data_IF_314361020681
#
_entry.id   IF_314361020681
#
_cell.length_a   1.000
_cell.length_b   1.000
_cell.length_c   1.000
_cell.angle_alpha   90.00
_cell.angle_beta   90.00
_cell.angle_gamma   90.00
#
_symmetry.space_group_name_H-M   'P 1'
#
loop_
_entity.id
_entity.type
_entity.pdbx_description
1 polymer ?
#
# COMPACT_ATOMS: atom_id res chain seq x y z
N UNK A 1 7.97 -15.55 22.82
CA UNK A 1 7.65 -14.65 22.45
C UNK A 1 9.19 -13.24 22.32
N UNK A 2 9.46 -13.03 21.29
CA UNK A 2 10.81 -12.39 21.22
C UNK A 2 10.12 -10.67 20.96
N UNK A 3 10.22 -9.65 21.74
CA UNK A 3 10.64 -8.63 22.10
C UNK A 3 10.34 -7.80 20.80
N UNK A 4 9.19 -6.76 20.67
CA UNK A 4 9.13 -5.68 19.86
C UNK A 4 10.20 -4.71 20.21
N UNK A 5 11.27 -5.01 19.88
CA UNK A 5 12.35 -3.51 20.23
C UNK A 5 12.00 -3.03 18.90
N UNK A 6 12.08 -1.51 19.11
CA UNK A 6 12.28 -0.65 18.47
C UNK A 6 13.59 -0.04 17.99
N UNK A 7 13.93 -0.73 17.23
CA UNK A 7 15.41 -1.00 16.64
C UNK A 7 15.64 0.78 16.09
N UNK A 8 15.95 1.71 16.68
CA UNK A 8 16.37 2.81 15.87
C UNK A 8 17.73 2.44 15.33
N UNK A 9 17.86 2.38 14.64
CA UNK A 9 19.19 2.02 13.51
C UNK A 9 19.64 3.54 13.20
N UNK A 10 20.84 3.88 13.81
CA UNK A 10 21.21 4.69 13.54
C UNK A 10 22.14 4.55 12.58
N UNK A 11 21.56 5.78 11.27
CA UNK A 11 21.46 5.57 9.89
C UNK A 11 23.27 6.19 10.10
N UNK A 12 24.37 5.80 10.08
CA UNK A 12 25.22 6.44 10.25
C UNK A 12 25.79 7.29 8.81
N UNK A 13 26.76 8.01 9.09
CA UNK A 13 27.39 8.65 7.41
C UNK A 13 27.77 7.71 6.52
N UNK A 14 28.38 6.54 7.18
CA UNK A 14 29.66 6.04 6.76
C UNK A 14 28.69 4.79 5.81
N UNK A 15 27.67 4.34 6.30
CA UNK A 15 27.13 3.66 5.48
C UNK A 15 26.94 4.42 4.12
N UNK A 16 26.58 5.73 3.68
CA UNK A 16 26.35 6.34 2.48
C UNK A 16 27.80 6.33 1.43
N UNK A 17 29.12 6.79 2.37
CA UNK A 17 30.27 6.32 1.83
C UNK A 17 30.21 4.92 1.17
N UNK A 18 30.03 4.05 1.75
CA UNK A 18 30.27 2.69 1.25
C UNK A 18 29.29 2.07 -0.17
N UNK A 19 28.23 3.01 -0.17
CA UNK A 19 27.42 2.50 -1.14
C UNK A 19 26.97 3.87 -2.45
N UNK A 20 28.59 3.98 -3.12
CA UNK A 20 28.59 4.65 -4.49
C UNK A 20 27.43 5.54 -4.72
N UNK A 21 27.33 6.74 -3.74
CA UNK A 21 25.93 7.81 -3.37
C UNK A 21 27.01 9.20 -4.18
N UNK A 22 27.87 9.11 -5.05
CA UNK A 22 28.29 10.22 -5.27
C UNK A 22 28.32 10.58 -6.98
N UNK A 23 28.07 9.64 -7.75
CA UNK A 23 27.79 9.63 -9.06
C UNK A 23 26.82 9.35 -9.47
N UNK A 24 26.00 10.17 -10.24
CA UNK A 24 24.91 9.83 -11.23
C UNK A 24 24.52 8.75 -11.96
N UNK A 25 25.12 8.03 -11.94
CA UNK A 25 25.43 6.21 -12.66
C UNK A 25 24.41 5.51 -11.55
N UNK A 26 23.38 4.94 -11.83
CA UNK A 26 22.71 3.77 -11.75
C UNK A 26 23.43 2.74 -11.37
N UNK A 27 24.33 2.75 -10.40
CA UNK A 27 25.30 1.60 -9.44
C UNK A 27 24.21 0.65 -8.78
N UNK A 28 23.18 0.51 -9.42
CA UNK A 28 22.47 -0.80 -8.84
C UNK A 28 21.71 -1.86 -10.00
N UNK A 29 22.63 -2.47 -10.21
CA UNK A 29 22.62 -3.88 -11.23
C UNK A 29 21.81 -4.82 -9.98
N UNK A 30 21.33 -6.07 -10.90
CA UNK A 30 19.91 -6.41 -10.19
C UNK A 30 20.41 -7.46 -9.26
N UNK A 31 21.61 -7.39 -8.43
CA UNK A 31 22.27 -7.95 -6.97
C UNK A 31 21.86 -6.68 -5.77
N UNK A 32 21.81 -5.42 -6.47
CA UNK A 32 22.20 -4.15 -5.51
C UNK A 32 20.85 -4.60 -3.93
N UNK A 33 19.74 -5.56 -4.64
CA UNK A 33 18.62 -5.47 -3.85
C UNK A 33 18.86 -6.61 -2.40
N UNK A 34 19.69 -7.60 -3.16
CA UNK A 34 20.20 -8.95 -1.67
C UNK A 34 21.46 -8.37 -0.85
N UNK A 35 22.04 -7.10 -0.95
CA UNK A 35 23.05 -6.03 -0.30
C UNK A 35 22.51 -5.30 0.73
N UNK A 36 20.93 -5.02 0.95
CA UNK A 36 20.43 -4.98 2.28
C UNK A 36 20.09 -5.97 3.04
N UNK A 37 19.99 -5.83 4.52
CA UNK A 37 19.92 -6.77 5.41
C UNK A 37 18.00 -6.78 5.28
N UNK A 38 17.64 -5.59 5.25
CA UNK A 38 16.19 -5.64 6.10
C UNK A 38 15.40 -4.40 4.57
N UNK A 39 14.19 -4.58 4.45
CA UNK A 39 13.36 -3.63 3.76
C UNK A 39 13.52 -2.21 4.13
N UNK A 40 13.75 -1.81 5.22
CA UNK A 40 13.75 -0.84 6.10
C UNK A 40 15.44 -0.37 5.58
N UNK A 41 16.65 -0.85 5.77
CA UNK A 41 17.02 -0.30 5.33
C UNK A 41 17.34 0.24 3.66
N UNK A 42 16.58 -1.13 2.88
CA UNK A 42 16.64 -0.54 1.56
C UNK A 42 15.72 0.87 1.07
N UNK A 43 14.56 0.97 2.14
CA UNK A 43 13.63 2.42 1.90
C UNK A 43 14.72 3.86 2.75
N UNK A 44 15.21 3.32 3.66
CA UNK A 44 16.82 4.51 4.36
C UNK A 44 17.25 5.13 3.04
N UNK A 45 18.17 4.08 2.43
CA UNK A 45 18.94 4.18 1.36
C UNK A 45 18.08 5.04 0.38
N UNK A 46 17.19 5.15 -0.42
CA UNK A 46 16.02 5.60 -0.96
C UNK A 46 15.98 7.04 -0.57
N UNK A 47 16.66 7.04 0.86
CA UNK A 47 15.66 8.67 1.53
C UNK A 47 14.05 8.38 1.37
N UNK A 48 13.78 7.33 1.87
CA UNK A 48 12.05 7.79 1.73
C UNK A 48 11.45 7.37 3.39
N UNK A 49 12.44 6.74 4.08
CA UNK A 49 12.60 6.99 5.22
C UNK A 49 12.40 7.89 6.09
N UNK A 50 11.89 8.54 7.27
CA UNK A 50 12.88 9.64 8.02
C UNK A 50 14.09 9.63 8.92
N UNK A 51 14.61 10.53 8.51
CA UNK A 51 16.34 10.43 9.15
C UNK A 51 15.88 11.10 11.18
N UNK A 52 15.57 10.41 12.06
CA UNK A 52 15.36 10.75 13.04
C UNK A 52 17.00 11.24 13.92
N UNK A 53 17.33 12.38 13.86
CA UNK A 53 18.34 12.89 14.33
C UNK A 53 18.00 13.14 15.89
N UNK A 54 18.59 11.94 17.21
CA UNK A 54 18.41 12.23 18.45
C UNK A 54 19.84 12.08 18.98
N UNK A 55 19.71 13.61 20.11
CA UNK A 55 20.71 13.89 20.69
C UNK A 55 20.43 14.04 22.29
N UNK A 56 21.19 13.54 23.28
CA UNK A 56 20.60 13.67 24.39
C UNK A 56 18.89 13.40 24.84
N UNK A 57 18.62 11.78 24.14
CA UNK A 57 17.69 11.42 24.59
C UNK A 57 16.26 12.18 23.53
N UNK A 58 16.64 13.38 23.51
CA UNK A 58 15.56 14.29 22.46
C UNK A 58 15.28 14.29 21.09
N UNK A 59 14.31 14.36 20.42
CA UNK A 59 14.37 13.97 18.97
C UNK A 59 14.55 15.76 18.62
N UNK A 60 15.63 15.98 18.06
CA UNK A 60 15.80 17.09 17.37
C UNK A 60 15.43 17.48 15.65
N UNK A 61 15.29 16.31 14.67
CA UNK A 61 14.63 16.26 13.44
C UNK A 61 14.08 15.26 13.09
N UNK A 62 13.00 14.93 12.43
CA UNK A 62 12.11 13.68 11.66
C UNK A 62 12.23 14.28 10.18
N UNK A 63 12.87 14.88 9.88
CA UNK A 63 12.63 15.29 8.36
C UNK A 63 13.42 14.20 7.58
N UNK A 64 12.70 14.19 6.60
CA UNK A 64 13.19 13.25 4.98
C UNK A 64 14.67 13.89 4.54
N UNK A 65 15.47 13.07 4.48
CA UNK A 65 16.54 13.44 3.53
C UNK A 65 15.91 14.24 2.10
N UNK A 66 17.14 14.97 1.65
CA UNK A 66 16.89 15.69 0.67
C UNK A 66 17.83 14.56 -0.39
N UNK A 67 17.43 14.65 -1.48
CA UNK A 67 18.45 14.02 -2.19
C UNK A 67 18.05 13.29 -3.94
N UNK A 68 18.37 13.19 -4.89
CA UNK A 68 18.08 13.20 -6.40
C UNK A 68 18.20 11.00 -6.78
N UNK A 69 17.78 10.55 -5.82
CA UNK A 69 17.94 9.00 -6.68
C UNK A 69 16.97 8.79 -6.68
N UNK A 70 17.03 7.85 -8.04
CA UNK A 70 16.56 8.13 -9.68
C UNK A 70 15.15 7.13 -9.37
N UNK A 71 15.73 5.99 -8.04
CA UNK A 71 14.55 4.76 -8.15
C UNK A 71 13.29 5.51 -6.70
N UNK A 72 13.82 6.56 -6.31
CA UNK A 72 12.87 7.37 -5.36
C UNK A 72 12.16 8.19 -6.23
N UNK A 73 12.79 9.21 -7.14
CA UNK A 73 11.84 9.48 -7.96
C UNK A 73 10.60 8.80 -8.77
N UNK A 74 10.72 7.65 -9.41
CA UNK A 74 9.92 6.81 -9.87
C UNK A 74 9.28 6.32 -9.29
N UNK A 75 9.76 6.02 -7.80
CA UNK A 75 8.62 5.13 -6.73
C UNK A 75 7.63 6.35 -6.44
N UNK A 76 8.28 7.90 -6.43
CA UNK A 76 7.12 9.09 -5.88
C UNK A 76 6.20 9.34 -6.97
N UNK A 77 6.44 9.27 -8.61
CA UNK A 77 6.16 9.51 -9.58
C UNK A 77 4.89 8.41 -9.51
N UNK A 78 4.99 7.36 -9.56
CA UNK A 78 4.36 5.62 -9.43
C UNK A 78 3.45 5.87 -8.27
N UNK A 79 3.58 6.38 -6.80
CA UNK A 79 2.83 6.67 -5.88
C UNK A 79 1.73 8.14 -5.98
N UNK A 80 1.87 9.14 -7.29
CA UNK A 80 1.27 9.75 -7.57
C UNK A 80 0.01 9.38 -8.83
N UNK A 81 0.51 8.99 -9.13
CA UNK A 81 -0.33 7.52 -10.60
C UNK A 81 -1.56 6.81 -9.47
N UNK A 82 -0.89 6.44 -8.12
CA UNK A 82 -1.70 5.49 -7.79
C UNK A 82 -2.59 6.47 -6.83
N UNK A 83 -2.36 7.16 -6.06
CA UNK A 83 -3.06 8.27 -5.55
C UNK A 83 -4.49 8.44 -6.12
N UNK A 84 -4.59 9.15 -7.30
CA UNK A 84 -5.34 9.29 -8.85
C UNK A 84 -5.97 7.63 -9.09
N UNK A 85 -5.69 6.50 -8.51
CA UNK A 85 -6.48 4.99 -8.48
C UNK A 85 -7.93 5.09 -7.85
N UNK A 86 -8.94 4.89 -8.28
CA UNK A 86 -10.05 4.18 -7.23
C UNK A 86 -10.38 2.73 -6.58
N UNK A 87 -10.49 2.72 -5.47
CA UNK A 87 -10.55 1.47 -4.99
C UNK A 87 -10.09 0.38 -5.12
N UNK A 88 -8.47 0.87 -5.06
CA UNK A 88 -7.29 -0.30 -4.57
C UNK A 88 -6.88 0.51 -2.77
N UNK A 89 -6.25 -1.13 -2.53
CA UNK A 89 -6.13 -0.48 -1.08
C UNK A 89 -4.74 0.31 -1.29
N UNK A 90 -3.75 0.37 -1.66
CA UNK A 90 -2.82 1.30 -1.82
C UNK A 90 -3.36 2.76 -2.06
N UNK A 91 -4.68 3.07 -3.08
CA UNK A 91 -5.11 4.02 -2.89
C UNK A 91 -6.03 4.59 -1.56
N UNK A 92 -6.23 3.77 -0.90
CA UNK A 92 -7.08 3.78 0.38
C UNK A 92 -6.37 4.76 1.38
N UNK A 93 -4.67 3.69 1.62
CA UNK A 93 -3.40 3.88 2.54
C UNK A 93 -3.41 5.57 1.66
N UNK A 94 -2.54 5.63 1.05
CA UNK A 94 -2.65 6.98 0.12
C UNK A 94 -3.81 7.83 0.85
N UNK A 95 -4.95 7.95 0.66
CA UNK A 95 -6.12 9.06 0.73
C UNK A 95 -6.47 8.97 2.89
N UNK A 96 -6.41 7.73 3.13
CA UNK A 96 -5.66 7.87 4.94
C UNK A 96 -4.67 9.04 5.31
N UNK A 97 -3.43 8.85 4.16
CA UNK A 97 -2.25 9.58 4.83
C UNK A 97 -2.37 11.06 4.27
N UNK A 98 -3.24 11.22 2.79
CA UNK A 98 -3.12 12.47 2.61
C UNK A 98 -4.18 13.46 3.15
N UNK A 99 -5.68 12.84 4.33
CA UNK A 99 -6.35 13.36 4.40
C UNK A 99 -5.71 13.84 6.16
N UNK A 100 -4.74 13.52 6.42
CA UNK A 100 -4.00 14.16 7.89
C UNK A 100 -3.04 14.64 7.63
N UNK A 101 -1.97 14.21 6.56
CA UNK A 101 -0.58 15.05 6.92
C UNK A 101 -0.72 15.55 5.31
N UNK A 102 -1.37 15.82 4.44
CA UNK A 102 -1.72 16.73 3.09
C UNK A 102 -0.56 15.48 1.73
N UNK A 103 -1.00 15.65 0.54
CA UNK A 103 -0.31 15.47 -0.64
C UNK A 103 1.34 15.07 -0.58
N UNK A 104 1.86 15.80 -0.50
CA UNK A 104 3.49 15.47 -0.15
C UNK A 104 3.77 14.24 0.36
N UNK A 105 3.47 14.16 1.81
CA UNK A 105 3.57 13.36 2.61
C UNK A 105 3.19 12.06 2.21
N UNK A 106 1.53 11.69 1.61
CA UNK A 106 1.16 10.59 1.34
C UNK A 106 1.92 10.15 0.25
N UNK A 107 2.42 11.25 -0.86
CA UNK A 107 3.15 10.41 -1.86
C UNK A 107 4.58 9.88 -1.59
N UNK A 108 5.52 10.14 -0.30
CA UNK A 108 6.42 9.64 0.49
C UNK A 108 6.50 8.32 1.01
N UNK A 109 5.43 8.39 2.24
CA UNK A 109 4.90 7.24 2.65
C UNK A 109 4.50 6.13 1.81
N UNK A 110 3.46 6.38 0.94
CA UNK A 110 3.00 5.58 -0.23
C UNK A 110 4.21 4.72 -1.31
N UNK A 111 5.39 5.63 -1.30
CA UNK A 111 6.44 4.91 -2.26
C UNK A 111 7.53 4.20 -1.40
N UNK A 112 7.60 4.61 0.17
CA UNK A 112 7.69 3.77 1.12
C UNK A 112 7.49 2.30 0.82
N UNK A 113 6.15 2.43 1.00
CA UNK A 113 5.43 1.10 1.46
C UNK A 113 5.60 0.83 -0.06
N UNK A 114 5.71 1.41 -1.53
CA UNK A 114 6.15 0.46 -2.27
C UNK A 114 7.66 0.08 -2.49
N UNK A 115 8.29 0.45 -1.97
CA UNK A 115 9.70 0.30 -1.66
C UNK A 115 10.35 -1.28 -1.15
N UNK A 116 9.17 -0.86 0.08
CA UNK A 116 8.93 -2.61 0.83
C UNK A 116 8.44 -3.63 0.92
N UNK A 117 7.17 -3.02 -0.96
CA UNK A 117 6.70 -4.83 -1.46
C UNK A 117 7.65 -5.04 -2.17
N UNK A 118 7.68 -4.09 -3.13
CA UNK A 118 9.30 -4.14 -3.94
C UNK A 118 10.49 -5.23 -3.64
N UNK A 119 11.38 -4.47 -2.46
CA UNK A 119 12.11 -5.20 -1.66
C UNK A 119 11.95 -6.89 -1.13
N UNK A 120 10.94 -6.97 -0.82
CA UNK A 120 9.99 -8.65 -0.61
C UNK A 120 9.87 -9.46 -1.18
N UNK A 121 9.42 -8.85 -2.62
CA UNK A 121 8.83 -9.29 -3.86
C UNK A 121 10.61 -10.05 -4.62
N UNK A 122 11.47 -9.16 -4.38
CA UNK A 122 12.62 -9.51 -5.26
C UNK A 122 13.70 -10.39 -3.73
N UNK A 123 13.81 -10.31 -2.68
CA UNK A 123 14.89 -10.29 -1.72
C UNK A 123 14.12 -11.71 -1.47
N UNK A 124 12.72 -11.66 -0.92
CA UNK A 124 12.46 -13.13 -0.24
C UNK A 124 11.59 -13.74 -1.26
N UNK A 125 11.63 -13.37 -2.50
CA UNK A 125 10.77 -14.42 -3.33
C UNK A 125 9.25 -14.46 -3.22
N UNK A 126 8.70 -13.71 -2.52
CA UNK A 126 7.49 -13.67 -1.67
C UNK A 126 6.28 -12.90 -3.09
N UNK A 127 5.21 -13.62 -3.14
CA UNK A 127 4.11 -13.40 -3.58
C UNK A 127 3.64 -12.05 -3.38
N UNK A 128 3.07 -10.95 -3.57
CA UNK A 128 2.66 -9.74 -3.28
C UNK A 128 0.88 -10.00 -3.02
N UNK A 129 0.44 -10.73 -1.51
CA UNK A 129 -0.72 -10.64 -1.04
C UNK A 129 -1.15 -9.12 -0.90
N UNK A 130 -2.27 -8.94 -1.24
CA UNK A 130 -3.01 -7.32 -1.31
C UNK A 130 -4.25 -8.28 -0.07
N UNK A 131 -3.75 -6.93 1.04
CA UNK A 131 -5.02 -7.11 2.30
C UNK A 131 -6.67 -7.62 1.50
N UNK A 132 -7.14 -6.99 0.38
CA UNK A 132 -8.46 -7.09 0.21
C UNK A 132 -8.45 -8.34 -1.28
N UNK A 133 -9.02 -9.45 -1.44
CA UNK A 133 -9.02 -10.22 -2.67
C UNK A 133 -9.59 -9.40 -3.52
N UNK A 134 -8.86 -9.49 -4.47
CA UNK A 134 -9.75 -9.27 -5.98
C UNK A 134 -10.20 -10.01 -6.66
N UNK A 135 -11.24 -8.76 -6.27
CA UNK A 135 -12.89 -9.10 -6.86
C UNK A 135 -12.98 -8.49 -8.55
N UNK A 136 -13.31 -9.55 -9.12
CA UNK A 136 -13.15 -8.92 -11.01
C UNK A 136 -14.05 -8.04 -10.99
N UNK A 137 -14.23 -6.98 -12.21
CA UNK A 137 -15.17 -5.85 -11.72
C UNK A 137 -16.59 -6.09 -11.92
N UNK A 138 -16.69 -7.05 -12.26
CA UNK A 138 -18.14 -8.06 -13.08
C UNK A 138 -18.74 -8.21 -11.54
N UNK A 139 -18.38 -8.74 -10.42
CA UNK A 139 -18.59 -9.41 -8.99
C UNK A 139 -18.86 -7.94 -8.33
N UNK A 140 -17.65 -7.00 -8.37
CA UNK A 140 -17.89 -5.80 -8.02
C UNK A 140 -19.32 -5.00 -8.10
N UNK A 141 -19.67 -4.89 -9.72
CA UNK A 141 -21.04 -4.67 -9.96
C UNK A 141 -22.40 -5.02 -9.59
N UNK A 142 -22.56 -6.41 -9.50
CA UNK A 142 -23.40 -7.28 -9.13
C UNK A 142 -23.73 -6.82 -7.54
N UNK A 143 -22.32 -6.79 -6.53
CA UNK A 143 -22.54 -6.38 -5.01
C UNK A 143 -22.91 -5.01 -5.01
N UNK A 144 -22.79 -4.23 -5.88
CA UNK A 144 -23.40 -2.68 -6.01
C UNK A 144 -24.69 -2.76 -5.99
N UNK A 145 -25.02 -3.69 -6.92
CA UNK A 145 -26.67 -3.77 -7.69
C UNK A 145 -27.27 -4.32 -6.38
N UNK A 146 -26.96 -4.85 -5.65
CA UNK A 146 -27.45 -5.85 -4.75
C UNK A 146 -27.54 -4.75 -3.27
N UNK A 147 -26.25 -4.17 -2.93
CA UNK A 147 -26.65 -2.93 -1.94
C UNK A 147 -27.46 -1.84 -2.20
N UNK A 148 -27.36 -1.51 -3.43
CA UNK A 148 -28.21 -0.86 -3.76
C UNK A 148 -30.00 -1.04 -3.90
N UNK A 149 -30.15 -2.05 -4.18
CA UNK A 149 -31.39 -2.81 -3.83
C UNK A 149 -31.86 -3.20 -2.66
N UNK A 150 -31.47 -3.33 -1.63
CA UNK A 150 -31.02 -3.84 -0.56
C UNK A 150 -31.25 -2.59 0.39
N UNK A 151 -30.72 -1.06 0.04
CA UNK A 151 -30.88 0.04 0.49
C UNK A 151 -32.25 0.61 -0.20
N UNK A 152 -32.78 0.22 -1.63
CA UNK A 152 -34.01 1.11 -1.74
C UNK A 152 -35.59 -0.23 -1.16
N UNK A 153 -35.13 -1.55 -0.55
CA UNK A 153 -36.27 -2.40 0.24
C UNK A 153 -36.08 -1.73 1.26
N UNK A 154 -35.05 -1.13 1.94
CA UNK A 154 -35.13 -0.70 3.25
C UNK A 154 -35.77 0.71 3.26
N UNK A 155 -35.58 1.23 1.81
CA UNK A 155 -36.34 2.91 2.23
C UNK A 155 -37.51 2.50 1.98
N UNK A 156 -38.33 1.47 1.26
CA UNK A 156 -39.51 1.40 0.78
C UNK A 156 -40.35 -0.15 2.05
N UNK A 157 -39.76 -0.17 3.21
CA UNK A 157 -39.93 -1.13 3.76
C UNK A 157 -40.64 -2.33 3.29
N UNK A 158 -40.07 -2.63 1.12
CA UNK A 158 -40.78 -4.02 0.56
C UNK A 158 -40.16 -5.16 1.45
N UNK A 159 -41.19 -5.91 1.32
CA UNK A 159 -41.23 -7.27 2.28
C UNK A 159 -41.20 -8.20 0.78
N UNK A 160 -40.64 -9.32 1.22
CA UNK A 160 -40.71 -10.47 -0.05
C UNK A 160 -42.34 -10.42 -0.39
N UNK A 161 -43.09 -10.31 0.55
CA UNK A 161 -44.46 -10.08 0.11
C UNK A 161 -45.03 -9.43 -0.92
N UNK A 162 -44.36 -8.11 -0.90
CA UNK A 162 -44.76 -7.19 -1.59
C UNK A 162 -44.13 -7.24 -2.97
N UNK A 163 -43.10 -7.71 -3.31
CA UNK A 163 -41.86 -8.12 -4.29
C UNK A 163 -42.79 -8.65 -5.04
N UNK A 164 -43.74 -9.86 -4.82
CA UNK A 164 -44.51 -10.85 -5.60
C UNK A 164 -43.53 -12.34 -6.02
N UNK A 165 -42.13 -11.88 -5.52
CA UNK A 165 -40.71 -12.61 -5.52
C UNK A 165 -41.30 -14.10 -4.79
N UNK A 166 -42.31 -15.15 -5.54
CA UNK A 166 -42.68 -16.07 -5.77
C UNK A 166 -41.73 -17.28 -5.10
N UNK A 167 -42.27 -18.17 -4.40
CA UNK A 167 -40.85 -19.27 -3.93
C UNK A 167 -40.93 -20.42 -5.56
N UNK A 168 -41.29 -19.78 -6.42
CA UNK A 168 -41.53 -20.88 -7.91
C UNK A 168 -40.43 -21.26 -8.93
N UNK A 169 -38.66 -21.46 -7.45
CA UNK A 169 -38.00 -21.94 -8.22
C UNK A 169 -38.02 -23.95 -7.79
N UNK A 170 -38.89 -24.04 -6.77
CA UNK A 170 -39.46 -25.41 -5.98
C UNK A 170 -40.63 -26.18 -6.99
N UNK A 171 -41.75 -25.37 -7.18
CA UNK A 171 -42.58 -25.83 -7.83
C UNK A 171 -42.14 -27.10 -9.32
N UNK A 172 -41.82 -26.16 -10.09
CA UNK A 172 -41.40 -26.61 -11.39
C UNK A 172 -40.60 -28.21 -11.09
N UNK A 173 -40.22 -28.66 -10.28
CA UNK A 173 -39.13 -29.95 -10.53
C UNK A 173 -40.30 -30.51 -10.19
N UNK A 174 -41.21 -30.23 -9.40
CA UNK A 174 -42.21 -31.33 -9.03
C UNK A 174 -43.92 -31.78 -9.93
N UNK A 175 -43.45 -31.15 -11.34
CA UNK A 175 -44.34 -31.54 -12.03
C UNK A 175 -44.19 -31.71 -13.03
N UNK A 176 -43.07 -32.39 -13.55
CA UNK A 176 -42.59 -33.22 -14.53
C UNK A 176 -41.82 -34.27 -14.14
N UNK A 177 -42.23 -35.42 -13.46
CA UNK A 177 -42.54 -36.59 -14.10
C UNK A 177 -43.13 -37.33 -13.42
#
# INVERSE_FOLDING_TARGET
>A
MPNNQVVNFEITPEYFRQWGASDGECGFGPEGFHKFQSAKQFASWLRLAPNNKISGGKVLSSRIPKGSNRLKMTLRSAANAIGNLKDTPLSDFFRRVCYRKGRMVAISATARKLAVIIWNMVVKRQLYKSPVEYLFLDQKRKLKTVLNIRKQMAKFALTNQDLEISNNLIISAVQKR
#
